data_IF_717245461279
#
_entry.id   IF_717245461279
#
_cell.length_a   1.000
_cell.length_b   1.000
_cell.length_c   1.000
_cell.angle_alpha   90.00
_cell.angle_beta   90.00
_cell.angle_gamma   90.00
#
_symmetry.space_group_name_H-M   'P 1'
#
loop_
_entity.id
_entity.type
_entity.pdbx_description
1 polymer ?
#
# COMPACT_ATOMS: atom_id res chain seq x y z
N UNK A 1 17.36 0.02 -2.32
CA UNK A 1 16.18 -0.48 -2.34
C UNK A 1 15.07 -0.29 -0.76
N UNK A 2 14.52 0.38 -1.10
CA UNK A 2 13.61 0.59 0.15
C UNK A 2 12.46 -0.16 0.20
N UNK A 3 11.94 -0.32 1.66
CA UNK A 3 10.61 -0.94 1.91
C UNK A 3 9.25 0.15 2.18
N UNK A 4 8.38 -0.29 1.58
CA UNK A 4 7.24 0.89 1.89
C UNK A 4 5.96 0.16 2.52
N UNK A 5 4.42 0.65 2.83
CA UNK A 5 3.33 0.33 3.30
C UNK A 5 2.79 1.51 2.82
N UNK A 6 1.71 0.92 1.75
CA UNK A 6 1.08 2.30 0.98
C UNK A 6 -0.75 2.20 1.72
N UNK A 7 -0.66 3.16 2.48
CA UNK A 7 -2.35 2.87 3.12
C UNK A 7 -3.24 3.27 1.75
N UNK A 8 -4.07 2.64 1.81
CA UNK A 8 -5.61 2.60 0.40
C UNK A 8 -5.92 2.59 1.11
N UNK A 9 -6.91 3.74 0.73
CA UNK A 9 -8.13 4.21 0.68
C UNK A 9 -8.30 5.16 2.10
N UNK A 10 -9.34 5.60 2.30
CA UNK A 10 -9.56 6.94 3.38
C UNK A 10 -10.26 6.17 4.33
N UNK A 11 -10.71 6.61 5.88
CA UNK A 11 -11.90 6.43 6.54
C UNK A 11 -13.20 6.67 6.22
N UNK A 12 -13.69 7.85 5.46
CA UNK A 12 -14.89 8.22 4.77
C UNK A 12 -14.99 7.47 3.43
N UNK A 13 -13.95 7.01 2.64
CA UNK A 13 -14.03 6.48 1.70
C UNK A 13 -12.67 4.84 1.68
N UNK A 14 -13.33 4.00 2.17
CA UNK A 14 -12.74 2.88 2.12
C UNK A 14 -12.52 1.72 0.85
N UNK A 15 -11.54 1.35 0.35
CA UNK A 15 -11.35 0.48 -0.65
C UNK A 15 -12.81 -0.45 -0.47
N UNK A 16 -13.22 -0.79 -1.94
CA UNK A 16 -14.24 -1.71 -1.94
C UNK A 16 -14.08 -2.93 -2.01
N UNK A 17 -14.37 -3.96 -1.52
CA UNK A 17 -13.80 -5.40 -1.54
C UNK A 17 -13.34 -6.01 -2.70
N UNK A 18 -14.13 -5.39 -3.86
CA UNK A 18 -13.41 -5.80 -5.04
C UNK A 18 -13.23 -4.92 -5.95
N UNK A 19 -12.49 -4.84 -7.03
CA UNK A 19 -12.47 -3.90 -8.38
C UNK A 19 -12.09 -3.00 -8.21
N UNK A 20 -10.77 -2.97 -7.01
CA UNK A 20 -10.13 -1.36 -6.90
C UNK A 20 -9.26 -1.36 -8.03
N UNK A 21 -8.33 -0.64 -7.80
CA UNK A 21 -7.31 -0.46 -8.98
C UNK A 21 -5.86 -0.36 -8.15
N UNK A 22 -4.52 -0.86 -8.97
CA UNK A 22 -3.44 -0.64 -8.17
C UNK A 22 -2.62 -0.51 -9.21
N UNK A 23 -2.75 1.25 -10.00
CA UNK A 23 -1.36 1.89 -10.79
C UNK A 23 -0.64 2.86 -10.15
N UNK A 24 -1.82 3.86 -9.67
CA UNK A 24 -0.96 4.78 -8.72
C UNK A 24 -1.20 5.01 -7.18
N UNK A 25 -0.13 5.38 -6.40
CA UNK A 25 -0.34 6.39 -5.10
C UNK A 25 -0.24 7.43 -4.84
N UNK A 26 -1.06 7.95 -4.00
CA UNK A 26 -1.19 9.44 -4.01
C UNK A 26 -0.72 9.92 -2.13
N UNK A 27 -0.26 11.27 -2.62
CA UNK A 27 0.47 11.21 -1.22
C UNK A 27 0.33 13.01 -0.73
N UNK A 28 -0.65 13.26 0.17
CA UNK A 28 -0.47 15.09 0.63
C UNK A 28 0.84 15.84 0.48
N UNK A 29 2.23 14.90 0.79
CA UNK A 29 3.63 15.59 0.82
C UNK A 29 4.37 14.62 0.20
N UNK A 30 5.32 15.74 -0.44
CA UNK A 30 6.18 15.06 -1.53
C UNK A 30 7.01 13.52 -0.73
N UNK A 31 6.75 12.34 -1.53
CA UNK A 31 7.05 11.34 -0.69
C UNK A 31 8.45 10.86 -1.20
N UNK A 32 9.19 10.28 -0.23
CA UNK A 32 10.77 9.77 -0.02
C UNK A 32 10.86 8.39 -0.91
N UNK A 33 9.74 8.07 -1.45
CA UNK A 33 9.92 6.18 -2.51
C UNK A 33 10.64 6.73 -3.31
N UNK A 34 11.41 5.93 -3.97
CA UNK A 34 12.32 5.82 -5.19
C UNK A 34 11.50 5.02 -6.36
N UNK A 35 11.67 5.25 -7.22
CA UNK A 35 11.57 4.04 -8.67
C UNK A 35 12.57 3.33 -7.99
N UNK A 36 11.92 1.82 -8.37
CA UNK A 36 12.64 0.26 -7.81
C UNK A 36 12.55 -0.03 -6.48
N UNK A 37 11.75 1.06 -5.16
CA UNK A 37 11.24 0.14 -4.31
C UNK A 37 10.12 -0.37 -4.45
N UNK A 38 10.24 -1.26 -3.35
CA UNK A 38 9.24 -2.24 -2.87
C UNK A 38 7.96 -1.98 -2.06
N UNK A 39 6.79 -2.70 -2.25
CA UNK A 39 5.73 -1.83 -1.01
C UNK A 39 4.68 -3.15 -0.65
N UNK A 40 4.09 -3.11 0.07
CA UNK A 40 2.86 -4.00 0.55
C UNK A 40 1.79 -2.69 0.75
N UNK A 41 0.59 -3.20 0.07
CA UNK A 41 -0.92 -2.11 0.00
C UNK A 41 -1.40 -2.85 1.24
N UNK A 42 -1.41 -1.68 1.92
CA UNK A 42 -2.43 -1.57 3.58
C UNK A 42 -4.21 -1.07 3.10
N UNK A 43 -5.28 -1.65 3.51
CA UNK A 43 -6.55 -1.24 3.02
C UNK A 43 -6.43 -0.86 4.21
N UNK A 44 -7.15 0.50 4.31
CA UNK A 44 -7.75 1.31 5.74
C UNK A 44 -9.00 0.60 5.70
N UNK A 45 -9.52 0.58 6.76
CA UNK A 45 -10.84 0.27 7.60
C UNK A 45 -11.19 -1.16 7.43
N UNK A 46 -10.37 -1.78 6.17
CA UNK A 46 -10.39 -3.55 6.47
C UNK A 46 -9.13 -4.07 7.13
N UNK A 47 -8.08 -2.95 8.11
CA UNK A 47 -7.07 -3.19 8.54
C UNK A 47 -6.24 -4.61 8.01
N UNK A 48 -6.09 -4.85 6.86
CA UNK A 48 -5.40 -5.56 6.08
C UNK A 48 -4.62 -5.47 5.19
N UNK A 49 -3.49 -5.76 4.76
CA UNK A 49 -2.52 -6.35 3.36
C UNK A 49 -2.88 -7.40 2.94
N UNK A 50 -3.02 -6.97 1.30
CA UNK A 50 -3.59 -7.36 0.67
C UNK A 50 -2.58 -7.70 -0.64
N UNK A 51 -1.94 -6.80 -0.78
CA UNK A 51 -0.97 -6.73 -2.45
C UNK A 51 0.68 -6.13 -2.05
N UNK A 52 1.62 -6.61 -3.15
CA UNK A 52 2.89 -6.51 -3.24
C UNK A 52 3.05 -5.68 -4.82
N UNK A 53 3.83 -4.60 -4.39
CA UNK A 53 3.90 -3.63 -5.56
C UNK A 53 5.58 -2.97 -5.75
N UNK A 54 5.44 -3.23 -7.20
CA UNK A 54 6.78 -2.29 -7.36
C UNK A 54 6.64 -1.12 -7.80
N UNK A 55 7.35 0.22 -6.95
CA UNK A 55 7.12 1.32 -7.45
C UNK A 55 7.75 1.84 -8.91
N UNK A 56 7.23 2.24 -10.14
CA UNK A 56 7.82 2.25 -10.80
C UNK A 56 8.21 3.20 -11.35
N UNK A 57 7.92 4.51 -10.50
CA UNK A 57 8.00 5.69 -11.33
C UNK A 57 8.45 6.96 -9.60
N UNK A 58 9.22 8.01 -9.92
CA UNK A 58 9.61 8.54 -8.88
C UNK A 58 8.16 9.22 -8.35
N UNK A 59 8.17 9.79 -7.69
CA UNK A 59 6.92 11.12 -7.14
C UNK A 59 6.92 12.42 -7.94
N UNK A 60 5.67 12.07 -8.44
CA UNK A 60 5.02 13.70 -9.37
C UNK A 60 4.22 14.44 -8.98
N UNK A 61 4.41 15.72 -8.62
CA UNK A 61 3.71 16.40 -8.43
C UNK A 61 2.38 17.09 -9.31
N UNK A 62 1.17 17.45 -9.25
CA UNK A 62 -0.06 17.74 -9.78
C UNK A 62 -0.08 19.05 -9.44
N UNK A 63 -0.11 20.45 -9.50
CA UNK A 63 0.37 21.60 -9.37
C UNK A 63 -1.61 22.20 -9.16
N UNK A 64 -2.18 21.72 -10.03
CA UNK A 64 -3.57 22.06 -10.44
C UNK A 64 -4.39 21.37 -9.24
N UNK A 65 -4.27 20.23 -8.17
CA UNK A 65 -4.79 20.04 -6.94
C UNK A 65 -4.52 20.42 -6.08
N UNK A 66 -5.35 20.68 -5.38
CA UNK A 66 -5.37 21.08 -3.56
C UNK A 66 -4.85 20.09 -2.83
N UNK A 67 -5.37 18.81 -2.83
CA UNK A 67 -4.73 18.33 -2.06
C UNK A 67 -4.68 17.07 -2.78
N UNK A 68 -3.66 16.09 -2.33
CA UNK A 68 -2.97 14.40 -3.01
C UNK A 68 -2.87 15.41 -3.93
N UNK A 69 -1.60 16.12 -3.78
CA UNK A 69 -0.73 16.45 -5.16
C UNK A 69 -0.08 15.67 -5.76
N UNK A 70 0.54 14.81 -4.77
CA UNK A 70 2.13 14.52 -5.14
C UNK A 70 1.34 12.45 -5.69
N UNK A 71 1.76 11.93 -5.99
CA UNK A 71 1.62 10.54 -6.50
C UNK A 71 2.74 9.99 -7.48
N UNK A 72 2.82 8.85 -7.30
CA UNK A 72 3.87 8.12 -8.00
C UNK A 72 3.29 6.63 -8.66
N UNK A 73 3.60 6.04 -10.22
CA UNK A 73 3.20 4.70 -10.33
C UNK A 73 3.67 3.96 -9.59
N UNK A 74 3.05 2.63 -9.74
CA UNK A 74 3.07 1.29 -8.99
C UNK A 74 2.25 0.15 -9.94
N UNK A 75 3.08 -1.09 -10.07
CA UNK A 75 2.83 -2.13 -10.84
C UNK A 75 2.96 -3.36 -9.57
N UNK A 76 1.05 -4.13 -9.67
CA UNK A 76 1.26 -5.54 -8.80
C UNK A 76 2.43 -6.17 -9.21
N UNK A 77 2.93 -7.06 -8.20
CA UNK A 77 3.65 -8.12 -8.38
C UNK A 77 2.68 -9.49 -7.90
N UNK A 78 2.11 -9.35 -6.97
CA UNK A 78 1.36 -10.11 -6.21
C UNK A 78 -0.06 -9.73 -6.22
N UNK A 79 -1.57 -9.29 -6.39
CA UNK A 79 -2.43 -8.87 -5.45
C UNK A 79 -3.76 -10.24 -4.90
N UNK A 80 -4.27 -9.72 -4.07
CA UNK A 80 -5.23 -10.52 -3.90
C UNK A 80 -6.28 -9.41 -4.11
N UNK A 81 -7.60 -10.10 -5.08
CA UNK A 81 -8.08 -9.41 -5.59
C UNK A 81 -9.61 -9.42 -4.69
N UNK A 82 -9.46 -9.71 -3.43
CA UNK A 82 -10.75 -9.57 -3.07
C UNK A 82 -10.45 -9.27 -1.42
N UNK A 83 -10.59 -8.18 -1.21
CA UNK A 83 -10.07 -7.60 0.30
C UNK A 83 -10.85 -8.71 1.47
N UNK A 84 -11.85 -9.40 1.19
CA UNK A 84 -12.38 -10.41 2.21
C UNK A 84 -11.40 -11.51 2.51
N UNK A 85 -10.43 -11.68 1.57
CA UNK A 85 -9.47 -12.66 1.61
C UNK A 85 -8.12 -11.87 2.22
N UNK A 86 -8.31 -10.84 2.10
CA UNK A 86 -7.04 -10.18 3.12
C UNK A 86 -6.24 -10.44 4.16
N UNK A 87 -4.86 -9.99 4.66
CA UNK A 87 -4.44 -10.99 5.62
C UNK A 87 -4.42 -9.39 6.69
N UNK A 88 -5.14 -10.05 7.27
CA UNK A 88 -5.11 -8.96 8.97
C UNK A 88 -3.80 -8.29 9.52
N UNK A 89 -3.53 -6.79 9.39
CA UNK A 89 -2.12 -6.46 9.29
C UNK A 89 -1.53 -6.93 10.78
N UNK A 90 -2.46 -7.01 11.51
CA UNK A 90 -1.54 -7.19 13.15
C UNK A 90 -1.01 -8.59 12.62
N UNK A 91 -1.19 -9.68 12.46
CA UNK A 91 -0.51 -11.20 11.78
C UNK A 91 0.92 -10.90 11.14
N UNK A 92 0.75 -9.74 10.28
CA UNK A 92 2.45 -9.26 9.96
C UNK A 92 3.11 -8.04 10.38
N UNK A 93 2.63 -8.08 11.70
CA UNK A 93 3.84 -6.69 12.69
C UNK A 93 3.52 -5.57 12.26
N UNK A 94 2.00 -5.50 11.60
CA UNK A 94 1.39 -3.61 11.22
C UNK A 94 0.73 -3.53 12.38
N UNK A 95 0.45 -2.53 12.63
CA UNK A 95 -0.56 -2.12 13.90
C UNK A 95 -1.04 -0.59 13.36
N UNK A 96 -2.66 -1.17 13.08
CA UNK A 96 -3.28 0.04 12.78
C UNK A 96 -3.37 1.44 13.65
N UNK A 97 -3.40 1.49 14.88
CA UNK A 97 -3.51 2.67 16.01
C UNK A 97 -2.55 3.87 15.37
N UNK A 98 -1.59 3.74 13.97
CA UNK A 98 -0.45 5.03 13.63
C UNK A 98 -0.73 5.71 12.34
N UNK A 99 -1.32 3.95 11.61
CA UNK A 99 -1.57 4.23 9.89
C UNK A 99 -2.56 5.40 9.57
N UNK A 100 -3.42 5.76 10.26
CA UNK A 100 -4.63 6.83 9.58
C UNK A 100 -4.16 7.76 9.25
N UNK A 101 -2.93 8.22 9.87
CA UNK A 101 -2.63 9.64 9.56
C UNK A 101 -1.43 9.61 8.49
N UNK A 102 -1.05 8.54 7.86
CA UNK A 102 -0.09 8.46 6.77
C UNK A 102 -0.70 7.89 5.38
N UNK A 103 -0.55 8.65 4.56
CA UNK A 103 -0.42 7.66 3.23
C UNK A 103 0.58 6.40 3.01
N UNK A 104 1.90 6.21 3.56
CA UNK A 104 3.11 5.59 3.20
C UNK A 104 3.86 5.73 4.68
N UNK A 105 4.36 4.73 4.82
CA UNK A 105 5.32 4.13 5.80
C UNK A 105 6.09 3.60 5.58
N UNK A 106 7.41 3.71 6.18
CA UNK A 106 8.78 2.78 6.09
C UNK A 106 8.46 1.41 6.78
N UNK A 107 9.10 0.13 6.06
CA UNK A 107 8.37 -0.89 6.71
C UNK A 107 10.16 -1.15 6.67
N UNK A 108 10.78 -1.94 7.49
CA UNK A 108 12.18 -2.94 7.73
C UNK A 108 12.16 -4.25 6.53
N UNK A 109 12.94 -4.48 6.35
CA UNK A 109 13.33 -5.97 5.13
C UNK A 109 12.42 -6.46 6.39
N UNK A 110 12.50 -7.16 7.25
CA UNK A 110 11.71 -8.58 7.95
C UNK A 110 9.91 -8.03 7.83
N UNK A 111 9.93 -7.01 8.03
CA UNK A 111 8.36 -6.66 8.10
C UNK A 111 7.63 -6.77 6.76
N UNK A 112 8.63 -6.09 5.60
CA UNK A 112 8.31 -6.25 4.04
C UNK A 112 8.35 -8.00 3.79
N UNK A 113 9.04 -8.62 4.15
CA UNK A 113 9.31 -10.02 3.90
C UNK A 113 8.10 -11.30 4.57
N UNK A 114 7.69 -10.99 5.95
CA UNK A 114 6.57 -11.23 6.49
C UNK A 114 5.59 -11.24 6.36
N UNK A 115 4.98 -9.94 5.49
CA UNK A 115 4.14 -9.24 4.66
C UNK A 115 4.01 -9.86 3.59
N UNK A 116 4.68 -9.98 2.64
CA UNK A 116 4.81 -10.58 1.81
C UNK A 116 5.10 -12.11 1.28
N UNK A 117 5.85 -12.89 2.27
CA UNK A 117 5.17 -14.27 2.53
C UNK A 117 3.65 -14.57 2.47
N UNK A 118 2.82 -13.79 3.23
CA UNK A 118 2.02 -14.42 3.68
C UNK A 118 0.54 -13.73 2.37
N UNK A 119 0.96 -12.83 2.03
CA UNK A 119 0.57 -12.65 0.67
C UNK A 119 0.36 -13.27 -0.33
N UNK A 120 1.58 -13.99 -1.00
CA UNK A 120 2.07 -14.36 -1.63
C UNK A 120 1.58 -15.96 -1.56
N UNK A 121 1.36 -16.68 -0.25
CA UNK A 121 0.84 -18.05 0.02
C UNK A 121 -0.40 -17.94 0.54
N UNK A 122 -1.46 -16.80 0.52
CA UNK A 122 -2.90 -16.94 0.56
C UNK A 122 -3.09 -16.39 -0.84
N UNK A 123 -2.56 -15.63 -1.67
CA UNK A 123 -2.96 -15.70 -3.25
C UNK A 123 -2.64 -17.09 -4.09
N UNK A 124 -1.56 -17.49 -3.49
CA UNK A 124 -1.80 -19.68 -4.12
C UNK A 124 -2.23 -20.52 -4.16
N UNK A 125 -3.62 -20.17 -2.91
CA UNK A 125 -4.68 -20.89 -2.37
C UNK A 125 -6.19 -20.88 -3.31
#
# INVERSE_FOLDING_TARGET
MQHWLLVRGLGDKPLPARGFTLDRHSSTRRPTVQKGDLAVCYASVWQAVFAVVEIVSDPEEDPQRTRWRWSFKIRPLVALDDLDYAIPSEEVGVFPSSLWRHSYIRLSPEQFELARAAIVTRAAK
#
